data_IF_092483123522
#
_entry.id   IF_092483123522
#
_cell.length_a   1.000
_cell.length_b   1.000
_cell.length_c   1.000
_cell.angle_alpha   90.00
_cell.angle_beta   90.00
_cell.angle_gamma   90.00
#
_symmetry.space_group_name_H-M   'P 1'
#
loop_
_entity.id
_entity.type
_entity.pdbx_description
1 polymer ?
#
# COMPACT_ATOMS: atom_id res chain seq x y z
N UNK A 1 20.23 2.43 -15.96
CA UNK A 1 19.04 1.72 -15.56
C UNK A 1 18.88 0.55 -14.66
N UNK A 2 18.70 1.34 -13.40
CA UNK A 2 18.65 0.21 -12.34
C UNK A 2 17.21 -0.09 -12.04
N UNK A 3 16.87 -1.40 -13.42
CA UNK A 3 15.64 -2.18 -13.59
C UNK A 3 15.62 -3.19 -12.40
N UNK A 4 14.86 -2.87 -11.39
CA UNK A 4 14.02 -3.46 -10.14
C UNK A 4 13.18 -4.63 -10.48
N UNK A 5 13.48 -5.96 -10.71
CA UNK A 5 12.94 -7.20 -11.14
C UNK A 5 12.68 -7.78 -10.51
N UNK A 6 11.72 -8.53 -10.10
CA UNK A 6 11.55 -10.04 -8.84
C UNK A 6 11.87 -11.20 -9.78
N UNK A 7 12.90 -11.55 -9.89
CA UNK A 7 12.85 -13.16 -10.02
C UNK A 7 12.26 -14.20 -9.52
N UNK A 8 10.91 -14.69 -10.25
CA UNK A 8 10.69 -15.99 -9.47
C UNK A 8 11.49 -17.01 -9.90
N UNK A 9 12.09 -17.70 -9.59
CA UNK A 9 12.60 -18.99 -9.70
C UNK A 9 11.50 -19.96 -9.78
N UNK A 10 11.98 -20.95 -10.89
CA UNK A 10 10.79 -21.80 -11.21
C UNK A 10 10.58 -22.69 -9.94
N UNK A 11 10.98 -23.00 -9.09
CA UNK A 11 10.50 -23.86 -7.61
C UNK A 11 9.82 -23.75 -6.69
N UNK A 12 8.87 -22.55 -7.15
CA UNK A 12 8.08 -22.67 -6.19
C UNK A 12 8.21 -21.34 -4.81
N UNK A 13 9.13 -21.30 -4.51
CA UNK A 13 9.77 -20.13 -3.24
C UNK A 13 10.15 -19.21 -3.84
N UNK A 14 9.37 -17.89 -3.65
CA UNK A 14 9.47 -17.02 -4.23
C UNK A 14 10.70 -16.10 -3.38
N UNK A 15 12.08 -16.70 -3.79
CA UNK A 15 13.09 -15.82 -3.38
C UNK A 15 12.91 -14.49 -3.55
N UNK A 16 12.97 -13.56 -3.27
CA UNK A 16 12.56 -11.97 -3.74
C UNK A 16 13.91 -11.37 -3.93
N UNK A 17 15.03 -11.46 -4.96
CA UNK A 17 16.30 -10.84 -5.10
C UNK A 17 15.99 -9.40 -5.20
N UNK A 18 16.94 -8.46 -4.65
CA UNK A 18 17.18 -7.54 -5.06
C UNK A 18 18.23 -7.07 -5.86
N UNK A 19 17.99 -6.82 -7.35
CA UNK A 19 19.27 -6.66 -8.38
C UNK A 19 19.35 -5.32 -8.26
N UNK A 20 20.36 -4.66 -7.78
CA UNK A 20 21.20 -3.28 -8.00
C UNK A 20 22.50 -3.24 -8.52
N UNK A 21 22.65 -2.32 -9.06
CA UNK A 21 24.13 -2.75 -10.28
C UNK A 21 24.80 -1.20 -9.37
N UNK A 22 25.23 -1.25 -8.49
CA UNK A 22 25.70 0.76 -7.99
C UNK A 22 27.06 0.24 -8.80
N UNK A 23 27.35 1.66 -8.97
CA UNK A 23 28.52 1.87 -9.64
C UNK A 23 29.66 2.14 -8.60
N UNK A 24 31.16 1.89 -8.69
CA UNK A 24 32.02 2.67 -7.48
C UNK A 24 32.39 3.37 -7.58
N UNK A 25 32.59 4.44 -6.92
CA UNK A 25 33.24 5.78 -7.16
C UNK A 25 34.95 6.16 -6.54
N UNK A 26 35.43 5.51 -7.66
CA UNK A 26 37.01 5.52 -6.30
C UNK A 26 37.45 4.08 -7.21
N UNK A 27 39.00 4.41 -6.75
CA UNK A 27 39.61 2.80 -6.32
C UNK A 27 39.11 2.08 -5.39
N UNK A 28 39.36 0.53 -5.58
CA UNK A 28 38.73 -0.12 -4.39
C UNK A 28 39.05 -0.04 -3.33
N UNK A 29 40.85 0.79 -2.92
CA UNK A 29 40.93 0.72 -1.79
C UNK A 29 40.66 2.28 -1.10
N UNK A 30 39.73 2.82 -1.98
CA UNK A 30 39.01 4.39 -1.65
C UNK A 30 37.62 4.18 -1.25
N UNK A 31 36.59 2.94 -1.40
CA UNK A 31 35.70 2.52 -1.58
C UNK A 31 35.26 1.02 -0.70
N UNK A 32 36.17 0.45 -0.29
CA UNK A 32 35.94 -0.94 0.33
C UNK A 32 36.36 -0.14 1.93
N UNK A 33 35.48 -0.01 2.54
CA UNK A 33 35.81 0.17 4.08
C UNK A 33 36.69 -0.64 4.66
N UNK A 34 36.16 -2.15 5.15
CA UNK A 34 36.80 -3.17 5.53
C UNK A 34 36.61 -4.87 4.68
N UNK A 35 36.30 -5.78 5.22
CA UNK A 35 36.37 -6.82 5.02
C UNK A 35 34.73 -6.74 4.22
N UNK A 36 33.98 -6.08 4.95
CA UNK A 36 32.58 -6.80 4.90
C UNK A 36 31.52 -5.60 4.54
N UNK A 37 32.31 -4.33 4.45
CA UNK A 37 31.76 -2.76 4.30
C UNK A 37 32.68 -2.31 2.84
N UNK A 38 31.58 -1.72 1.68
CA UNK A 38 31.87 -1.36 0.64
C UNK A 38 30.57 0.18 0.36
N UNK A 39 31.29 1.45 -0.51
CA UNK A 39 30.21 2.10 -0.45
C UNK A 39 30.16 2.38 -2.20
N UNK A 40 28.58 2.47 -2.59
CA UNK A 40 28.20 2.23 -3.88
C UNK A 40 27.70 3.64 -4.35
N UNK A 41 27.39 4.09 -5.81
CA UNK A 41 26.48 4.86 -5.85
C UNK A 41 25.59 4.06 -6.69
N UNK A 42 23.85 4.56 -5.93
CA UNK A 42 23.08 3.97 -7.07
C UNK A 42 21.92 5.29 -7.49
N UNK A 43 22.30 4.80 -9.30
CA UNK A 43 22.01 5.47 -10.53
C UNK A 43 19.98 4.81 -10.47
N UNK A 44 19.28 5.30 -10.22
CA UNK A 44 17.37 4.53 -10.47
C UNK A 44 16.68 5.01 -10.03
N UNK A 45 15.20 4.38 -10.50
CA UNK A 45 14.13 4.92 -9.96
C UNK A 45 13.67 4.09 -9.38
N UNK A 46 13.56 4.24 -7.60
CA UNK A 46 12.93 3.14 -7.06
C UNK A 46 11.23 3.07 -6.77
N UNK A 47 10.63 2.06 -6.56
CA UNK A 47 9.26 2.40 -6.56
C UNK A 47 9.37 2.22 -5.08
N UNK A 48 8.14 3.07 -4.10
CA UNK A 48 7.67 3.47 -2.98
C UNK A 48 6.42 3.34 -2.96
N UNK A 49 6.17 2.48 -2.19
CA UNK A 49 4.70 2.13 -1.14
C UNK A 49 4.83 3.16 0.17
N UNK A 50 3.55 3.59 0.66
CA UNK A 50 3.65 4.31 1.78
C UNK A 50 3.38 2.72 3.13
N UNK A 51 4.11 3.24 4.11
CA UNK A 51 3.89 1.89 5.09
C UNK A 51 2.39 2.35 5.59
N UNK A 52 1.67 1.55 6.52
CA UNK A 52 0.50 1.74 7.00
C UNK A 52 -0.61 2.26 6.88
N UNK A 53 -0.74 2.67 5.79
CA UNK A 53 -1.69 3.21 4.93
C UNK A 53 -2.26 2.88 3.28
N UNK A 54 -3.52 2.60 2.83
CA UNK A 54 -3.99 2.36 1.66
C UNK A 54 -4.46 3.40 0.92
N UNK A 55 -4.44 3.24 -0.16
CA UNK A 55 -5.13 4.54 -1.15
C UNK A 55 -5.81 3.89 -1.79
N UNK A 56 -6.82 4.61 -2.42
CA UNK A 56 -7.27 3.72 -3.51
C UNK A 56 -6.74 3.61 -4.79
N UNK A 57 -7.07 2.14 -5.21
CA UNK A 57 -6.47 1.95 -6.48
C UNK A 57 -6.75 2.64 -7.79
N UNK A 58 -5.64 3.09 -8.25
CA UNK A 58 -6.09 3.42 -10.05
C UNK A 58 -5.90 2.25 -11.53
N UNK A 59 -5.86 1.37 -10.61
CA UNK A 59 -5.58 -0.16 -11.63
C UNK A 59 -5.95 -1.76 -11.00
N UNK A 60 -6.81 -2.10 -11.21
CA UNK A 60 -6.74 -3.19 -10.73
C UNK A 60 -7.04 -4.92 -11.88
N UNK A 61 -6.75 -5.88 -11.18
CA UNK A 61 -7.07 -7.03 -11.79
C UNK A 61 -8.27 -7.11 -11.92
N UNK A 62 -9.12 -7.64 -13.26
CA UNK A 62 -10.44 -7.60 -13.48
C UNK A 62 -10.93 -8.84 -14.39
N UNK A 63 -11.52 -9.76 -14.04
CA UNK A 63 -12.02 -10.74 -15.27
C UNK A 63 -12.65 -10.04 -16.12
N UNK A 64 -12.69 -10.60 -17.19
CA UNK A 64 -13.14 -10.12 -18.32
C UNK A 64 -14.08 -11.52 -18.84
N UNK A 65 -14.77 -12.79 -18.31
CA UNK A 65 -15.57 -13.45 -19.07
C UNK A 65 -15.60 -14.60 -17.69
N UNK A 66 -16.21 -15.61 -18.17
CA UNK A 66 -16.13 -16.70 -17.54
C UNK A 66 -14.94 -17.71 -16.72
N UNK A 67 -14.29 -17.52 -17.59
CA UNK A 67 -12.91 -18.09 -17.53
C UNK A 67 -11.35 -17.50 -18.06
N UNK A 68 -11.48 -16.07 -17.85
CA UNK A 68 -10.73 -15.12 -18.29
C UNK A 68 -10.65 -13.91 -17.38
N UNK A 69 -9.53 -13.61 -17.32
CA UNK A 69 -8.93 -12.59 -16.28
C UNK A 69 -7.47 -11.53 -17.42
N UNK A 70 -8.03 -10.41 -17.41
CA UNK A 70 -6.80 -9.26 -17.90
C UNK A 70 -6.31 -8.66 -16.90
N UNK A 71 -4.51 -8.61 -17.37
CA UNK A 71 -3.71 -8.06 -16.55
C UNK A 71 -4.62 -6.28 -16.37
N UNK A 72 -4.06 -5.73 -15.16
CA UNK A 72 -4.12 -4.17 -14.51
C UNK A 72 -5.02 -3.71 -15.96
N UNK A 73 -6.28 -3.24 -15.45
CA UNK A 73 -7.49 -2.70 -15.83
C UNK A 73 -7.64 -1.41 -14.85
N UNK A 74 -7.88 -0.04 -15.39
CA UNK A 74 -8.43 0.97 -15.02
C UNK A 74 -8.90 1.24 -13.84
N UNK A 75 -9.50 1.79 -13.13
CA UNK A 75 -10.37 1.67 -12.15
C UNK A 75 -11.37 3.07 -13.05
N UNK A 76 -12.65 2.44 -12.92
CA UNK A 76 -13.44 3.50 -13.73
C UNK A 76 -13.60 3.09 -15.03
N UNK A 77 -13.16 2.17 -15.65
CA UNK A 77 -13.20 1.51 -16.82
C UNK A 77 -14.00 0.66 -17.45
N UNK A 78 -14.65 0.51 -18.68
CA UNK A 78 -15.49 0.39 -18.69
C UNK A 78 -16.50 -1.80 -18.96
N UNK A 79 -14.84 -2.17 -18.37
CA UNK A 79 -14.47 -3.63 -17.89
C UNK A 79 -15.03 -3.77 -16.35
N UNK A 80 -13.86 -2.34 -15.83
CA UNK A 80 -14.53 -2.74 -14.33
C UNK A 80 -16.08 -2.13 -14.08
N UNK A 81 -16.79 -1.31 -14.45
CA UNK A 81 -18.17 -0.76 -14.44
C UNK A 81 -18.71 -2.12 -14.73
N UNK A 82 -18.67 -2.82 -16.01
CA UNK A 82 -19.48 -4.14 -16.05
C UNK A 82 -19.38 -5.04 -14.81
N UNK A 83 -18.13 -5.34 -14.55
CA UNK A 83 -18.05 -6.33 -13.11
C UNK A 83 -18.30 -5.73 -12.16
N UNK A 84 -18.34 -4.64 -11.89
CA UNK A 84 -18.78 -3.66 -10.52
C UNK A 84 -20.37 -3.83 -10.53
N UNK A 85 -21.10 -3.67 -11.91
CA UNK A 85 -22.78 -3.56 -11.79
C UNK A 85 -23.28 -4.72 -11.23
N UNK A 86 -22.73 -5.93 -11.52
CA UNK A 86 -23.36 -7.19 -10.79
C UNK A 86 -21.94 -8.40 -10.93
N UNK A 87 -21.50 -8.46 -9.91
CA UNK A 87 -19.84 -8.98 -9.62
C UNK A 87 -21.06 -10.75 -9.35
N UNK A 88 -21.58 -10.57 -9.11
CA UNK A 88 -22.83 -11.98 -8.98
C UNK A 88 -23.43 -12.96 -10.27
N UNK A 89 -23.89 -12.10 -11.22
CA UNK A 89 -24.11 -12.43 -12.76
C UNK A 89 -24.13 -13.81 -13.22
N UNK A 90 -24.77 -14.74 -13.97
CA UNK A 90 -24.74 -16.16 -13.60
C UNK A 90 -23.74 -15.89 -14.91
N UNK A 91 -22.92 -16.66 -14.90
CA UNK A 91 -22.41 -17.49 -16.16
C UNK A 91 -21.71 -16.30 -17.16
N UNK A 92 -21.71 -15.33 -16.04
CA UNK A 92 -20.63 -13.51 -17.11
C UNK A 92 -19.31 -13.69 -16.20
N UNK A 93 -19.12 -13.99 -14.97
CA UNK A 93 -17.87 -13.79 -14.12
C UNK A 93 -17.42 -15.70 -14.09
N UNK A 94 -15.84 -15.39 -13.57
CA UNK A 94 -15.41 -16.75 -13.08
C UNK A 94 -16.43 -17.32 -11.85
N UNK A 95 -16.97 -18.65 -12.04
CA UNK A 95 -17.71 -18.78 -10.76
C UNK A 95 -17.09 -19.37 -9.39
N UNK A 96 -17.52 -18.93 -8.19
CA UNK A 96 -16.71 -19.47 -7.09
C UNK A 96 -16.66 -21.03 -6.87
N UNK A 97 -15.76 -21.34 -6.34
CA UNK A 97 -15.67 -22.98 -5.98
C UNK A 97 -16.33 -23.59 -5.25
N UNK A 98 -17.15 -22.29 -4.14
CA UNK A 98 -18.53 -22.80 -3.60
C UNK A 98 -19.57 -21.93 -3.27
N UNK A 99 -20.14 -21.98 -3.00
CA UNK A 99 -21.31 -21.19 -3.05
C UNK A 99 -21.21 -20.32 -1.88
N UNK A 100 -21.60 -18.71 -2.20
CA UNK A 100 -21.33 -17.99 -1.29
C UNK A 100 -22.39 -18.07 -0.22
N UNK A 101 -21.53 -17.70 1.14
CA UNK A 101 -22.63 -17.45 2.09
C UNK A 101 -23.46 -16.57 2.25
N UNK A 102 -25.06 -16.34 2.15
CA UNK A 102 -26.15 -15.82 1.88
C UNK A 102 -25.62 -14.29 2.59
N UNK A 103 -25.02 -14.13 4.01
CA UNK A 103 -24.41 -12.47 4.10
C UNK A 103 -23.40 -12.41 3.58
N UNK A 104 -22.55 -12.81 2.62
CA UNK A 104 -21.49 -12.37 1.78
C UNK A 104 -22.05 -11.60 0.32
N UNK A 105 -23.48 -12.52 -0.27
CA UNK A 105 -23.98 -12.15 -0.55
C UNK A 105 -24.80 -11.07 -1.26
N UNK A 106 -25.37 -10.74 0.44
CA UNK A 106 -26.37 -9.90 0.60
C UNK A 106 -25.22 -8.11 0.97
N UNK A 107 -23.95 -8.95 0.76
CA UNK A 107 -22.89 -7.39 1.37
C UNK A 107 -22.10 -7.25 0.06
N UNK A 108 -22.46 -7.66 -1.05
CA UNK A 108 -21.89 -7.88 -2.73
C UNK A 108 -23.02 -6.62 -3.20
N UNK A 109 -24.48 -7.32 -2.76
CA UNK A 109 -25.44 -6.43 -3.63
C UNK A 109 -25.65 -5.13 -2.99
N UNK A 110 -25.44 -5.29 -2.16
CA UNK A 110 -25.40 -3.57 -1.24
C UNK A 110 -23.98 -2.72 -1.67
N UNK A 111 -23.10 -3.27 -1.75
CA UNK A 111 -21.90 -2.75 -1.97
C UNK A 111 -21.28 -2.29 -3.35
N UNK A 112 -21.95 -2.63 -4.70
CA UNK A 112 -22.00 -3.27 -5.33
C UNK A 112 -23.58 -2.14 -6.72
N UNK A 113 -23.39 -2.58 -7.92
CA UNK A 113 -24.33 -1.96 -8.91
C UNK A 113 -23.65 -0.28 -9.56
N UNK A 114 -24.84 0.38 -10.14
CA UNK A 114 -24.29 1.27 -11.07
C UNK A 114 -23.66 2.48 -9.99
N UNK A 115 -22.46 2.86 -10.51
CA UNK A 115 -22.01 4.37 -9.97
C UNK A 115 -21.11 3.43 -9.14
N UNK A 116 -20.84 2.42 -8.56
CA UNK A 116 -19.74 1.91 -7.78
C UNK A 116 -18.33 1.74 -8.43
N UNK A 117 -17.92 1.67 -9.83
CA UNK A 117 -16.56 2.41 -10.18
C UNK A 117 -16.35 3.60 -10.46
N UNK A 118 -17.30 4.18 -10.98
CA UNK A 118 -17.41 5.49 -10.83
C UNK A 118 -16.65 6.46 -9.81
N UNK A 119 -17.56 5.93 -8.54
CA UNK A 119 -17.14 6.06 -7.16
C UNK A 119 -15.74 5.59 -6.99
N UNK A 120 -15.08 4.79 -7.34
CA UNK A 120 -13.35 3.99 -6.79
C UNK A 120 -12.82 4.92 -7.62
N UNK A 121 -13.22 5.41 -8.59
CA UNK A 121 -12.39 6.10 -9.49
C UNK A 121 -12.11 7.57 -9.31
N UNK A 122 -13.35 8.15 -8.35
CA UNK A 122 -13.43 9.27 -8.11
C UNK A 122 -12.06 9.87 -6.50
N UNK A 123 -12.49 8.26 -5.73
CA UNK A 123 -11.63 8.54 -4.64
C UNK A 123 -10.25 7.88 -5.00
N UNK A 124 -10.19 7.03 -6.07
CA UNK A 124 -8.47 7.62 -6.64
C UNK A 124 -7.91 8.32 -7.04
N UNK A 125 -8.17 8.80 -7.95
CA UNK A 125 -8.39 10.57 -8.30
C UNK A 125 -7.88 11.50 -7.18
N UNK A 126 -8.72 11.60 -6.47
CA UNK A 126 -8.94 12.65 -5.48
C UNK A 126 -7.35 12.11 -4.39
N UNK A 127 -7.35 10.84 -4.22
CA UNK A 127 -6.42 10.40 -2.89
C UNK A 127 -4.67 10.99 -4.06
N UNK A 128 -4.93 10.58 -5.38
CA UNK A 128 -3.88 10.96 -5.93
C UNK A 128 -3.39 12.47 -6.21
N UNK A 129 -4.75 13.45 -6.32
CA UNK A 129 -4.35 14.75 -6.13
C UNK A 129 -3.63 15.36 -5.35
N UNK A 130 -4.69 15.24 -4.03
CA UNK A 130 -3.86 15.35 -2.54
C UNK A 130 -2.33 15.38 -2.67
N UNK A 131 -2.24 14.24 -2.85
CA UNK A 131 -0.93 13.89 -2.57
C UNK A 131 0.59 14.79 -3.54
N UNK A 132 -0.18 14.64 -4.63
CA UNK A 132 0.31 15.67 -5.45
C UNK A 132 0.47 17.03 -4.93
N UNK A 133 -0.25 17.82 -4.77
CA UNK A 133 -0.71 19.29 -3.91
C UNK A 133 0.23 18.80 -2.57
N UNK A 134 0.03 18.18 -2.00
CA UNK A 134 1.31 17.96 -0.35
C UNK A 134 2.32 18.31 -1.02
N UNK A 135 2.73 17.62 -2.25
CA UNK A 135 3.75 17.68 -2.37
C UNK A 135 4.70 18.86 -3.29
N UNK A 136 3.56 19.26 -3.82
CA UNK A 136 3.96 20.95 -4.16
C UNK A 136 4.03 21.91 -3.64
N UNK A 137 2.66 21.87 -2.66
CA UNK A 137 2.75 23.14 -1.71
C UNK A 137 4.25 22.97 -0.60
N UNK A 138 4.50 21.70 0.04
CA UNK A 138 5.63 21.20 0.37
C UNK A 138 7.32 22.07 0.18
N UNK A 139 6.57 21.78 -1.65
CA UNK A 139 8.29 22.18 -2.27
C UNK A 139 8.23 23.80 -2.15
N UNK A 140 7.17 24.28 -2.19
CA UNK A 140 6.75 26.01 -2.56
C UNK A 140 7.25 26.09 -1.08
N UNK A 141 6.62 26.04 -0.01
CA UNK A 141 7.02 26.37 1.21
C UNK A 141 8.86 25.95 1.29
N UNK A 142 9.17 25.18 0.77
CA UNK A 142 10.58 25.18 1.49
C UNK A 142 11.78 26.14 0.54
N UNK A 143 11.06 26.33 -0.72
CA UNK A 143 11.11 27.45 -1.98
C UNK A 143 12.60 26.87 -2.53
N UNK A 144 12.55 25.32 -3.06
CA UNK A 144 13.72 24.77 -3.47
C UNK A 144 13.14 24.20 -4.96
N UNK A 145 13.85 24.17 -6.19
CA UNK A 145 13.58 23.57 -7.28
C UNK A 145 13.41 22.34 -7.32
N UNK A 146 12.40 21.85 -8.84
CA UNK A 146 12.34 20.73 -8.98
C UNK A 146 13.27 19.10 -8.70
N UNK A 147 14.35 20.17 -9.48
CA UNK A 147 15.79 18.96 -9.50
C UNK A 147 16.23 18.63 -7.89
N UNK A 148 16.14 19.63 -7.43
CA UNK A 148 16.66 19.43 -5.85
C UNK A 148 15.47 19.10 -4.70
N UNK A 149 14.87 19.40 -4.97
CA UNK A 149 13.45 18.64 -4.12
C UNK A 149 13.84 16.83 -3.98
N UNK A 150 14.23 16.82 -2.27
CA UNK A 150 14.52 15.52 -1.81
C UNK A 150 13.36 14.96 -0.91
N UNK A 151 13.15 13.86 -0.69
CA UNK A 151 12.34 13.40 0.62
C UNK A 151 13.51 12.64 1.39
N UNK A 152 12.81 12.55 3.02
CA UNK A 152 13.21 11.97 3.69
C UNK A 152 12.37 10.19 3.53
N UNK A 153 13.13 9.39 3.66
CA UNK A 153 12.70 7.85 3.38
C UNK A 153 13.06 6.87 4.84
N UNK A 154 11.93 6.91 5.90
CA UNK A 154 12.00 6.18 6.84
C UNK A 154 11.29 4.88 6.38
N UNK A 155 12.45 3.76 6.59
CA UNK A 155 11.91 1.79 6.30
C UNK A 155 11.28 1.23 7.57
N UNK A 156 11.32 -0.01 7.53
CA UNK A 156 10.90 -0.29 8.38
C UNK A 156 11.89 -1.84 8.66
N UNK A 157 11.41 -2.55 9.67
CA UNK A 157 11.97 -3.93 9.98
C UNK A 157 11.72 -4.71 8.01
N UNK A 158 10.76 -4.54 7.64
CA UNK A 158 10.25 -5.22 6.56
C UNK A 158 10.38 -4.21 5.81
N UNK A 159 11.75 -4.13 4.72
CA UNK A 159 11.93 -3.15 4.10
C UNK A 159 11.06 -3.31 2.43
N UNK A 160 11.02 -4.22 2.15
CA UNK A 160 10.25 -4.21 0.79
C UNK A 160 9.31 -5.26 0.76
N UNK A 161 8.11 -4.99 0.10
CA UNK A 161 6.84 -6.29 -0.41
C UNK A 161 7.26 -7.08 -1.56
N UNK A 162 6.46 -7.69 -1.89
CA UNK A 162 6.46 -8.74 -2.74
C UNK A 162 6.89 -8.57 -4.07
N UNK A 163 6.73 -7.71 -4.87
CA UNK A 163 7.13 -6.45 -5.86
C UNK A 163 8.46 -5.54 -5.82
N UNK A 164 9.19 -5.94 -4.44
CA UNK A 164 10.53 -5.18 -4.99
C UNK A 164 10.32 -3.65 -4.53
N UNK A 165 8.90 -3.08 -3.59
CA UNK A 165 9.19 -1.33 -3.92
C UNK A 165 9.07 -1.30 -2.18
N UNK A 166 9.82 -0.01 -1.88
CA UNK A 166 10.48 0.41 -0.41
C UNK A 166 8.67 0.53 0.34
N UNK A 167 8.95 0.00 1.70
CA UNK A 167 8.44 0.62 2.39
C UNK A 167 8.58 1.71 3.06
N UNK A 168 7.87 2.33 3.53
CA UNK A 168 8.50 3.98 3.55
C UNK A 168 7.31 4.61 4.52
N UNK A 169 7.43 5.12 5.52
CA UNK A 169 6.93 6.61 5.96
C UNK A 169 8.25 7.94 5.07
N UNK A 170 7.40 8.72 4.41
CA UNK A 170 7.70 10.09 3.36
C UNK A 170 7.59 11.18 3.94
N UNK A 171 8.55 12.01 4.10
CA UNK A 171 8.29 13.34 4.60
C UNK A 171 9.11 14.23 3.30
N UNK A 172 9.59 15.58 4.01
CA UNK A 172 10.75 16.38 3.28
C UNK A 172 11.99 15.87 3.79
N UNK A 173 13.22 16.63 2.92
CA UNK A 173 14.22 15.97 3.73
C UNK A 173 14.88 17.17 4.13
N UNK A 174 14.23 18.40 4.66
CA UNK A 174 15.06 20.03 5.09
C UNK A 174 15.09 19.37 6.18
N UNK A 175 15.96 20.04 7.00
CA UNK A 175 16.54 19.99 8.19
C UNK A 175 15.84 21.08 9.33
N UNK A 176 15.10 22.13 8.78
CA UNK A 176 14.84 23.30 9.13
C UNK A 176 13.57 22.55 10.09
N UNK A 177 12.69 22.57 11.29
CA UNK A 177 11.89 21.90 11.88
C UNK A 177 10.87 22.92 11.15
N UNK A 178 10.75 24.33 11.07
CA UNK A 178 10.05 25.17 11.05
C UNK A 178 9.43 25.04 9.69
N UNK A 179 10.68 24.04 8.48
CA UNK A 179 9.71 24.14 7.48
C UNK A 179 9.40 23.14 7.43
N UNK A 180 9.42 21.70 8.02
CA UNK A 180 9.36 20.40 7.67
C UNK A 180 7.79 20.25 8.46
N UNK A 181 7.22 19.58 7.75
CA UNK A 181 5.97 19.39 8.43
C UNK A 181 5.85 18.41 9.23
N UNK A 182 5.37 18.40 10.36
CA UNK A 182 5.38 17.33 11.27
C UNK A 182 5.20 15.94 11.30
N UNK A 183 4.05 15.76 10.61
CA UNK A 183 3.11 14.93 10.22
C UNK A 183 4.29 14.55 8.73
N UNK A 184 3.97 13.52 8.30
CA UNK A 184 4.78 12.08 7.17
C UNK A 184 3.57 12.25 6.30
N UNK A 185 3.71 12.56 4.84
CA UNK A 185 2.73 12.04 3.77
C UNK A 185 1.67 11.39 4.17
N UNK A 186 2.15 9.89 4.46
CA UNK A 186 1.38 8.89 4.95
C UNK A 186 0.21 9.66 6.00
N UNK A 187 0.63 10.00 7.00
CA UNK A 187 0.17 10.32 8.52
C UNK A 187 -1.18 11.62 7.42
N UNK A 188 -0.23 12.70 6.94
CA UNK A 188 -1.38 13.54 6.09
C UNK A 188 -2.74 12.91 5.07
N UNK A 189 -2.13 12.33 4.48
CA UNK A 189 -2.67 11.33 3.51
C UNK A 189 -4.08 10.47 4.52
N UNK A 190 -3.78 9.96 5.69
CA UNK A 190 -4.87 9.66 7.04
C UNK A 190 -5.90 10.54 7.25
N UNK A 191 -5.38 11.69 7.23
CA UNK A 191 -5.69 12.83 8.68
C UNK A 191 -6.80 13.55 7.47
N UNK A 192 -6.54 13.31 5.93
CA UNK A 192 -7.49 13.96 5.21
C UNK A 192 -8.19 13.26 4.91
N UNK A 193 -8.13 11.74 5.03
CA UNK A 193 -9.37 10.82 4.77
C UNK A 193 -9.08 10.20 3.73
N UNK A 194 -7.62 10.82 2.72
CA UNK A 194 -7.66 10.08 1.11
C UNK A 194 -6.68 8.70 0.97
N UNK A 195 -6.40 8.20 2.69
CA UNK A 195 -5.84 6.74 3.11
C UNK A 195 -6.77 6.11 4.20
N UNK A 196 -6.82 5.07 4.31
CA UNK A 196 -7.12 4.44 5.21
C UNK A 196 -5.93 3.63 5.66
N UNK A 197 -5.83 4.01 7.36
CA UNK A 197 -4.98 3.07 7.54
C UNK A 197 -5.02 1.43 8.03
N UNK A 198 -4.08 0.94 7.50
CA UNK A 198 -4.23 -0.74 7.51
C UNK A 198 -3.12 -1.18 8.44
N UNK A 199 -3.24 -2.27 9.02
CA UNK A 199 -2.32 -2.70 10.12
C UNK A 199 -2.10 -3.93 9.26
N UNK A 200 -0.88 -4.39 9.06
CA UNK A 200 -0.04 -5.45 8.47
C UNK A 200 -0.34 -6.31 9.82
N UNK A 201 -0.94 -7.75 9.67
CA UNK A 201 -1.21 -9.14 10.86
C UNK A 201 -0.30 -9.73 10.71
N UNK A 202 0.65 -10.20 11.43
CA UNK A 202 1.07 -9.77 12.90
C UNK A 202 1.62 -8.46 13.32
N UNK A 203 2.01 -7.37 13.44
CA UNK A 203 2.79 -6.24 13.77
C UNK A 203 3.03 -6.19 14.89
N UNK A 204 2.64 -6.98 15.86
CA UNK A 204 3.03 -7.77 16.79
C UNK A 204 2.24 -9.31 17.04
N UNK A 205 3.31 -10.11 17.29
CA UNK A 205 2.44 -11.10 17.50
C UNK A 205 1.09 -10.75 18.45
N UNK A 206 0.45 -11.14 18.74
CA UNK A 206 -0.89 -10.94 19.56
C UNK A 206 -0.75 -12.39 20.03
N UNK A 207 -0.69 -13.15 19.69
CA UNK A 207 -0.66 -14.87 20.06
C UNK A 207 1.09 -14.63 20.46
N UNK A 208 2.36 -13.97 20.97
CA UNK A 208 3.51 -14.25 21.66
C UNK A 208 2.71 -14.83 23.46
N UNK A 209 3.06 -15.74 23.40
CA UNK A 209 2.26 -16.87 24.62
C UNK A 209 0.77 -17.45 24.68
N UNK A 210 0.79 -17.32 23.28
CA UNK A 210 -0.78 -18.25 23.20
C UNK A 210 -0.88 -19.25 21.77
N UNK A 211 -1.09 -20.98 22.26
CA UNK A 211 -0.58 -22.10 21.72
C UNK A 211 -1.75 -22.00 19.89
N UNK A 212 -2.85 -21.02 20.05
CA UNK A 212 -3.78 -21.17 19.08
C UNK A 212 -4.25 -19.71 18.74
N UNK A 213 -4.41 -19.33 17.14
CA UNK A 213 -4.91 -18.24 16.85
C UNK A 213 -6.79 -18.26 17.30
N UNK A 214 -7.13 -18.98 17.55
CA UNK A 214 -8.49 -19.08 18.32
C UNK A 214 -8.74 -18.28 19.55
N UNK A 215 -7.44 -18.50 20.57
CA UNK A 215 -7.10 -18.55 22.19
C UNK A 215 -6.82 -16.78 22.13
N UNK A 216 -6.36 -15.76 21.10
CA UNK A 216 -6.31 -15.04 20.81
C UNK A 216 -7.41 -14.08 20.47
N UNK A 217 -8.70 -14.66 19.76
CA UNK A 217 -9.75 -13.80 19.64
C UNK A 217 -10.67 -13.86 20.71
N UNK A 218 -10.83 -12.17 21.04
CA UNK A 218 -11.97 -12.16 21.96
C UNK A 218 -13.35 -12.62 21.68
N UNK A 219 -14.06 -13.64 22.33
CA UNK A 219 -15.47 -13.74 22.41
C UNK A 219 -16.54 -12.47 22.17
N UNK A 220 -17.73 -12.37 21.31
CA UNK A 220 -17.79 -11.33 20.82
C UNK A 220 -18.24 -10.55 22.03
N UNK A 221 -19.02 -10.85 23.14
CA UNK A 221 -19.38 -10.22 24.26
C UNK A 221 -18.46 -9.76 24.76
N UNK A 222 -16.81 -10.58 25.05
CA UNK A 222 -15.62 -9.16 25.59
C UNK A 222 -15.37 -8.08 24.46
N UNK A 223 -15.58 -8.19 23.24
CA UNK A 223 -15.13 -7.61 21.95
C UNK A 223 -15.56 -6.42 22.35
N UNK A 224 -17.07 -6.66 22.22
CA UNK A 224 -18.00 -5.76 22.73
C UNK A 224 -18.19 -4.88 23.25
N UNK A 225 -17.99 -5.72 24.61
CA UNK A 225 -17.31 -4.93 25.71
C UNK A 225 -16.31 -4.18 26.20
N UNK A 226 -15.52 -4.27 25.16
CA UNK A 226 -13.91 -3.48 25.20
C UNK A 226 -13.96 -2.62 24.28
N UNK A 227 -14.83 -2.79 23.20
CA UNK A 227 -15.56 -1.41 22.20
C UNK A 227 -15.77 -0.41 22.70
N UNK A 228 -16.80 -0.95 23.61
CA UNK A 228 -17.57 -0.24 24.49
C UNK A 228 -16.74 1.02 25.50
N UNK A 229 -16.10 0.26 26.15
CA UNK A 229 -15.59 1.22 27.00
C UNK A 229 -13.97 2.02 26.56
N UNK A 230 -13.66 1.35 25.76
CA UNK A 230 -12.23 2.26 25.12
C UNK A 230 -12.76 3.20 24.83
N UNK A 231 -11.44 4.27 23.66
CA UNK A 231 -11.44 5.38 22.80
C UNK A 231 -12.69 5.56 22.32
N UNK A 232 -12.82 4.41 20.70
CA UNK A 232 -14.06 4.18 20.04
C UNK A 232 -15.22 4.66 20.44
N UNK A 233 -15.70 3.63 22.01
CA UNK A 233 -16.93 3.24 22.51
C UNK A 233 -17.48 5.37 22.70
N UNK A 234 -16.42 5.69 23.70
CA UNK A 234 -16.09 7.16 24.36
C UNK A 234 -16.71 8.41 23.51
N UNK A 235 -16.29 7.88 22.39
CA UNK A 235 -16.33 8.96 20.74
C UNK A 235 -17.89 8.57 20.33
N UNK A 236 -18.64 7.90 21.07
CA UNK A 236 -19.69 7.94 20.57
C UNK A 236 -21.26 8.19 21.25
N UNK A 237 -20.68 8.82 22.24
CA UNK A 237 -21.28 9.51 23.55
C UNK A 237 -21.11 10.95 22.67
#
# INVERSE_FOLDING_TARGET
MAVFNPARNRSGTATLYMTATPGLKGEPSDVVYDGDGLSGVFAGSQGMRFLGCDTAEVAYRVPTGPTGFKSSQKIGGPLWQAYLDDPLAAGQWPAFTQPLHPLVEARFAAATGAGSAANHARHADDARAALIAMILDDRERIGIAPADFRVHVAVTHEVFDGYGRLLAFVNTSVKERELRPPLTYNERMIANGMAAPFFIWPNTDPFIGRPAVTDAALPPARLRKAAATGKLGLSRQ
#
